data_IF_347458662585
#
_entry.id   IF_347458662585
#
_cell.length_a   1.000
_cell.length_b   1.000
_cell.length_c   1.000
_cell.angle_alpha   90.00
_cell.angle_beta   90.00
_cell.angle_gamma   90.00
#
_symmetry.space_group_name_H-M   'P 1'
#
loop_
_entity.id
_entity.type
_entity.pdbx_description
1 polymer ?
#
# COMPACT_ATOMS: atom_id res chain seq x y z
N UNK A 1 -3.06 2.07 -17.05
CA UNK A 1 -3.72 1.16 -16.60
C UNK A 1 -2.60 -0.04 -15.51
N UNK A 2 -3.11 0.43 -14.52
CA UNK A 2 -2.52 -0.67 -13.47
C UNK A 2 -0.75 -0.88 -14.08
N UNK A 3 0.13 0.62 -12.97
CA UNK A 3 1.17 0.71 -13.40
C UNK A 3 2.01 -0.29 -12.19
N UNK A 4 2.44 -1.07 -12.52
CA UNK A 4 3.28 -2.52 -11.49
C UNK A 4 4.26 -1.10 -10.63
N UNK A 5 4.74 -0.31 -11.07
CA UNK A 5 4.98 0.68 -10.74
C UNK A 5 4.22 1.17 -8.88
N UNK A 6 3.65 0.61 -8.69
CA UNK A 6 2.45 1.30 -7.54
C UNK A 6 2.43 0.23 -6.51
N UNK A 7 2.34 -1.04 -6.69
CA UNK A 7 2.27 -1.85 -6.41
C UNK A 7 3.66 -1.63 -5.97
N UNK A 8 4.62 -2.24 -6.89
CA UNK A 8 6.14 -1.93 -6.27
C UNK A 8 6.39 -0.96 -4.85
N UNK A 9 6.15 0.21 -5.40
CA UNK A 9 6.13 1.32 -4.07
C UNK A 9 5.35 0.62 -3.02
N UNK A 10 4.27 0.21 -2.76
CA UNK A 10 3.69 -0.35 -1.50
C UNK A 10 4.56 -1.42 -1.38
N UNK A 11 4.93 -2.34 -2.00
CA UNK A 11 5.48 -3.47 -1.13
C UNK A 11 7.25 -3.29 -0.28
N UNK A 12 7.94 -1.97 -1.42
CA UNK A 12 8.78 -1.41 -0.99
C UNK A 12 8.39 -0.71 0.85
N UNK A 13 7.83 -0.01 1.02
CA UNK A 13 7.53 0.44 2.23
C UNK A 13 6.65 -0.14 3.20
N UNK A 14 6.15 -1.14 2.87
CA UNK A 14 5.86 -2.81 3.85
C UNK A 14 7.38 -3.12 4.35
N UNK A 15 8.10 -3.38 3.54
CA UNK A 15 9.42 -3.80 3.82
C UNK A 15 10.22 -2.60 4.85
N UNK A 16 10.27 -1.08 4.22
CA UNK A 16 10.37 -0.31 5.44
C UNK A 16 9.80 -0.32 6.61
N UNK A 17 8.72 -0.86 6.73
CA UNK A 17 8.09 -0.72 7.78
C UNK A 17 7.77 1.05 8.52
N UNK A 18 7.94 0.96 9.57
CA UNK A 18 8.31 2.02 10.86
C UNK A 18 9.40 2.98 10.10
N UNK A 19 10.14 2.72 9.98
CA UNK A 19 11.35 3.53 9.31
C UNK A 19 10.47 4.52 8.22
N UNK A 20 9.67 3.63 7.50
CA UNK A 20 9.56 4.44 6.02
C UNK A 20 10.25 4.95 4.99
N UNK A 21 9.99 5.99 3.74
CA UNK A 21 10.97 5.96 2.81
C UNK A 21 10.59 7.46 2.45
N UNK A 22 11.37 8.66 2.32
CA UNK A 22 11.50 9.68 1.50
C UNK A 22 10.87 9.49 -0.04
N UNK A 23 10.09 10.27 -0.60
CA UNK A 23 9.76 9.95 -2.26
C UNK A 23 10.78 9.83 -2.93
N UNK A 24 12.47 10.67 -2.23
CA UNK A 24 13.38 10.44 -3.42
C UNK A 24 14.49 9.05 -3.29
N UNK A 25 13.72 8.48 -2.01
CA UNK A 25 14.77 7.46 -2.07
C UNK A 25 13.86 5.81 -2.47
N UNK A 26 12.46 6.03 -2.86
CA UNK A 26 11.87 5.42 -3.43
C UNK A 26 11.98 5.18 -4.92
N UNK A 27 11.81 6.62 -5.54
CA UNK A 27 12.47 6.86 -6.84
C UNK A 27 13.78 6.03 -7.38
N UNK A 28 14.51 6.51 -6.28
CA UNK A 28 15.42 5.97 -6.72
C UNK A 28 15.81 4.47 -6.54
N UNK A 29 14.98 3.49 -5.66
CA UNK A 29 15.12 2.15 -5.17
C UNK A 29 14.54 1.84 -6.54
N UNK A 30 13.50 1.98 -7.21
CA UNK A 30 12.46 1.92 -8.35
C UNK A 30 12.91 2.02 -9.66
N UNK A 31 14.16 3.13 -9.59
CA UNK A 31 14.43 3.33 -10.80
C UNK A 31 13.59 4.33 -11.67
N UNK A 32 12.50 5.18 -10.55
CA UNK A 32 11.58 6.26 -11.75
C UNK A 32 11.85 7.32 -11.43
N UNK A 33 11.58 8.33 -12.24
CA UNK A 33 11.21 9.52 -12.20
C UNK A 33 10.71 10.11 -10.91
N UNK A 34 11.29 11.32 -10.23
CA UNK A 34 10.72 11.76 -9.21
C UNK A 34 9.14 12.13 -9.45
N UNK A 35 9.07 12.90 -10.79
CA UNK A 35 7.46 13.28 -10.92
C UNK A 35 6.67 12.39 -11.17
N UNK A 36 6.47 11.32 -11.70
CA UNK A 36 6.31 10.29 -11.68
C UNK A 36 6.09 9.37 -10.49
N UNK A 37 6.94 9.15 -9.46
CA UNK A 37 6.72 8.51 -8.28
C UNK A 37 6.03 9.97 -7.59
N UNK A 38 6.06 11.12 -7.33
CA UNK A 38 5.27 11.55 -6.57
C UNK A 38 3.63 11.36 -7.04
N UNK A 39 3.42 11.66 -8.37
CA UNK A 39 2.15 10.72 -8.59
C UNK A 39 1.66 9.74 -8.51
N UNK A 40 2.03 8.86 -8.47
CA UNK A 40 1.99 7.07 -7.80
C UNK A 40 1.90 7.22 -6.34
N UNK A 41 2.43 8.22 -5.62
CA UNK A 41 2.69 8.18 -3.87
C UNK A 41 1.11 8.78 -3.61
N UNK A 42 0.78 10.25 -4.68
CA UNK A 42 -0.35 10.72 -4.42
C UNK A 42 -1.66 9.74 -4.93
N UNK A 43 -1.79 8.80 -5.59
CA UNK A 43 -2.40 8.38 -5.80
C UNK A 43 -2.86 7.40 -4.62
N UNK A 44 -1.80 6.43 -4.13
CA UNK A 44 -2.02 5.42 -3.75
C UNK A 44 -2.04 6.25 -2.15
N UNK A 45 -1.89 7.55 -2.34
CA UNK A 45 -2.62 8.27 -1.03
C UNK A 45 -3.91 8.57 -0.54
N UNK A 46 -4.17 9.04 -1.84
CA UNK A 46 -6.23 9.06 -2.01
C UNK A 46 -6.02 7.90 -1.74
N UNK A 47 -6.16 7.02 -2.17
CA UNK A 47 -6.67 5.65 -2.19
C UNK A 47 -6.54 4.78 -0.96
N UNK A 48 -5.78 5.74 0.31
CA UNK A 48 -5.85 5.36 1.89
C UNK A 48 -4.70 3.88 1.82
N UNK A 49 -3.47 3.73 0.88
CA UNK A 49 -3.07 2.89 1.01
C UNK A 49 -1.63 3.57 2.01
N UNK A 50 -1.09 4.26 1.81
CA UNK A 50 0.01 4.83 1.96
C UNK A 50 -0.13 6.02 2.90
N UNK A 51 0.18 6.61 4.43
CA UNK A 51 0.49 7.76 4.90
C UNK A 51 1.25 8.16 4.43
N UNK A 52 1.90 9.89 5.23
CA UNK A 52 3.10 10.65 4.54
C UNK A 52 3.30 11.33 6.33
N UNK A 53 4.28 11.73 6.41
CA UNK A 53 4.82 12.54 7.18
C UNK A 53 5.29 13.47 6.60
N UNK A 54 5.83 15.02 7.23
CA UNK A 54 6.52 16.10 6.60
C UNK A 54 7.80 16.02 7.75
N UNK A 55 9.19 15.71 7.34
CA UNK A 55 9.97 16.35 7.26
C UNK A 55 11.00 17.01 7.43
N UNK A 56 10.34 18.45 7.93
CA UNK A 56 11.21 19.66 6.95
C UNK A 56 10.83 20.19 5.87
N UNK A 57 11.82 19.26 4.76
CA UNK A 57 11.61 19.68 3.44
C UNK A 57 11.31 18.69 2.83
N UNK A 58 11.48 17.42 3.24
CA UNK A 58 11.01 16.46 2.61
C UNK A 58 10.00 15.57 3.04
N UNK A 59 9.35 14.98 2.61
CA UNK A 59 8.26 14.08 2.97
C UNK A 59 8.52 12.78 3.05
N UNK A 60 8.01 12.09 4.29
CA UNK A 60 8.46 10.47 4.24
C UNK A 60 7.23 9.97 4.30
N UNK A 61 7.36 8.75 3.71
CA UNK A 61 6.36 7.76 3.46
C UNK A 61 5.87 6.86 3.75
N UNK A 62 4.96 5.48 4.66
CA UNK A 62 4.52 4.86 4.97
C UNK A 62 3.18 3.46 4.23
N UNK A 63 3.66 2.39 4.61
CA UNK A 63 2.33 1.95 4.22
C UNK A 63 1.15 2.12 4.99
N UNK A 64 -0.08 2.12 4.63
CA UNK A 64 -1.12 2.56 5.52
C UNK A 64 -1.57 0.66 5.61
N UNK A 65 -2.10 0.31 6.78
CA UNK A 65 -1.86 -1.25 6.81
C UNK A 65 -2.96 -1.55 7.11
N UNK A 66 -4.26 -0.02 8.01
CA UNK A 66 -5.36 -0.35 8.43
C UNK A 66 -6.51 -0.03 7.21
N UNK A 67 -5.71 1.12 6.48
CA UNK A 67 -6.23 0.86 5.32
C UNK A 67 -6.40 -0.16 3.74
N UNK A 68 -5.58 -0.65 4.56
CA UNK A 68 -5.04 -2.22 3.70
C UNK A 68 -5.89 -2.73 4.10
N UNK A 69 -6.52 -3.28 5.32
CA UNK A 69 -7.49 -4.30 5.60
C UNK A 69 -8.84 -3.47 5.36
N UNK A 70 -9.09 -2.46 5.42
CA UNK A 70 -10.32 -2.00 5.19
C UNK A 70 -10.26 -2.14 4.09
N UNK A 71 -9.71 -2.41 2.77
CA UNK A 71 -9.83 -2.72 1.33
C UNK A 71 -9.90 -4.00 0.97
N UNK A 72 -9.03 -4.77 1.93
CA UNK A 72 -9.80 -6.18 1.77
C UNK A 72 -11.28 -6.61 2.73
N UNK A 73 -11.42 -6.06 3.91
CA UNK A 73 -12.24 -6.28 4.19
C UNK A 73 -13.98 -5.94 3.10
N UNK A 74 -13.71 -4.40 2.81
CA UNK A 74 -14.68 -4.12 1.25
C UNK A 74 -14.89 -5.53 0.50
N UNK A 75 -13.60 -5.74 0.00
CA UNK A 75 -13.41 -6.94 -0.86
C UNK A 75 -14.36 -8.11 -0.81
N UNK A 76 -14.61 -8.53 0.20
CA UNK A 76 -14.53 -9.89 0.96
C UNK A 76 -16.21 -9.95 1.13
N UNK A 77 -16.89 -8.56 1.65
CA UNK A 77 -18.10 -8.77 2.05
C UNK A 77 -18.76 -8.72 0.72
N UNK A 78 -18.67 -8.34 -0.30
CA UNK A 78 -18.99 -8.32 -1.55
C UNK A 78 -18.52 -10.11 -2.20
N UNK A 79 -17.48 -10.55 -2.13
CA UNK A 79 -16.49 -11.75 -2.52
C UNK A 79 -17.17 -12.74 -2.55
N UNK A 80 -18.45 -13.27 -1.47
CA UNK A 80 -18.81 -14.55 -1.55
C UNK A 80 -20.56 -14.34 -1.40
N UNK A 81 -21.02 -13.39 -1.61
CA UNK A 81 -22.60 -12.65 -1.65
C UNK A 81 -22.86 -13.14 -0.34
N UNK A 82 -22.03 -12.50 0.69
CA UNK A 82 -22.49 -12.54 1.61
C UNK A 82 -22.85 -13.95 2.87
N UNK A 83 -21.59 -15.18 1.64
CA UNK A 83 -21.36 -16.46 2.43
C UNK A 83 -19.66 -16.64 2.96
N UNK A 84 -19.45 -15.99 4.42
CA UNK A 84 -17.99 -16.36 4.48
C UNK A 84 -17.54 -17.17 4.44
N UNK A 85 -18.54 -18.81 4.36
CA UNK A 85 -17.69 -19.66 3.98
C UNK A 85 -16.70 -20.24 3.07
N UNK A 86 -17.21 -19.39 2.52
CA UNK A 86 -16.33 -19.60 0.81
C UNK A 86 -15.23 -19.06 0.71
N UNK A 87 -15.01 -17.69 1.89
CA UNK A 87 -14.08 -16.97 2.08
C UNK A 87 -13.14 -17.59 3.10
N UNK A 88 -13.59 -18.23 3.76
CA UNK A 88 -12.84 -18.63 4.79
C UNK A 88 -11.51 -19.44 4.94
N UNK A 89 -11.21 -20.55 3.76
CA UNK A 89 -9.95 -20.80 3.51
C UNK A 89 -8.90 -19.68 3.00
N UNK A 90 -9.38 -19.02 2.32
CA UNK A 90 -8.27 -17.33 2.38
C UNK A 90 -8.41 -16.62 3.25
N UNK A 91 -9.25 -16.25 4.27
CA UNK A 91 -9.15 -15.63 5.39
C UNK A 91 -8.21 -16.72 6.60
N UNK A 92 -7.60 -17.41 6.30
CA UNK A 92 -7.29 -18.15 7.45
C UNK A 92 -6.04 -18.84 6.51
N UNK A 93 -6.03 -18.67 5.11
CA UNK A 93 -4.41 -18.17 4.97
C UNK A 93 -3.53 -16.68 4.92
N UNK A 94 -4.10 -16.42 4.98
CA UNK A 94 -3.83 -14.66 5.01
C UNK A 94 -3.86 -13.92 6.11
N UNK A 95 -4.61 -14.86 7.83
CA UNK A 95 -4.04 -15.04 9.01
C UNK A 95 -2.79 -15.50 9.57
N UNK A 96 -2.18 -15.97 9.15
CA UNK A 96 -1.05 -16.77 8.83
C UNK A 96 0.23 -16.21 8.73
N UNK A 97 -0.18 -15.35 7.22
CA UNK A 97 1.23 -14.43 7.14
C UNK A 97 1.52 -13.36 7.11
N UNK A 98 0.89 -12.71 8.65
CA UNK A 98 1.02 -11.81 9.19
C UNK A 98 2.04 -12.11 10.37
#
# INVERSE_FOLDING_TARGET
MSQPTRLDVYRLLLKAGETGMAAGEIADALGVRQNTMSANLAVLHQAGLVRNTREGRSIRYFADLDGTRGLLAFLLEDCCGGNPELCQPLISQLARAC
#
